data_IF_084987416362
#
_entry.id   IF_084987416362
#
_cell.length_a   1.000
_cell.length_b   1.000
_cell.length_c   1.000
_cell.angle_alpha   90.00
_cell.angle_beta   90.00
_cell.angle_gamma   90.00
#
_symmetry.space_group_name_H-M   'P 1'
#
loop_
_entity.id
_entity.type
_entity.pdbx_description
1 polymer ?
#
# COMPACT_ATOMS: atom_id res chain seq x y z
N UNK A 1 -56.98 -13.18 1.88
CA UNK A 1 -55.74 -12.85 2.67
C UNK A 1 -54.65 -12.85 1.10
N UNK A 2 -54.46 -11.61 0.15
CA UNK A 2 -53.75 -11.46 -0.51
C UNK A 2 -52.34 -10.69 -0.02
N UNK A 3 -50.90 -11.19 -0.34
CA UNK A 3 -49.65 -10.24 0.09
C UNK A 3 -49.31 -10.15 -1.41
N UNK A 4 -49.52 -8.67 -1.37
CA UNK A 4 -49.01 -8.08 -2.44
C UNK A 4 -47.29 -7.64 -3.00
N UNK A 5 -47.34 -8.27 -4.20
CA UNK A 5 -45.60 -8.64 -4.31
C UNK A 5 -45.29 -7.05 -3.85
N UNK A 6 -44.16 -6.99 -3.02
CA UNK A 6 -43.33 -6.40 -3.10
C UNK A 6 -42.10 -5.80 -4.70
N UNK A 7 -42.85 -5.22 -4.90
CA UNK A 7 -41.77 -4.44 -6.79
C UNK A 7 -40.91 -3.99 -6.25
N UNK A 8 -39.47 -5.23 -6.19
CA UNK A 8 -38.36 -4.32 -6.75
C UNK A 8 -38.16 -2.93 -7.87
N UNK A 9 -38.15 -2.05 -7.77
CA UNK A 9 -37.93 -0.80 -8.39
C UNK A 9 -36.15 -0.91 -8.53
N UNK A 10 -35.91 -1.54 -10.10
CA UNK A 10 -34.22 -1.39 -9.84
C UNK A 10 -34.31 0.49 -9.92
N UNK A 11 -33.42 1.08 -9.42
CA UNK A 11 -33.25 2.74 -9.41
C UNK A 11 -32.81 2.95 -10.97
N UNK A 12 -33.48 3.69 -11.78
CA UNK A 12 -32.82 4.13 -12.78
C UNK A 12 -31.40 5.20 -12.58
N UNK A 13 -30.53 4.99 -13.26
CA UNK A 13 -29.22 5.18 -13.77
C UNK A 13 -29.72 6.50 -13.23
N UNK A 14 -28.37 7.44 -12.56
CA UNK A 14 -28.52 8.49 -12.05
C UNK A 14 -27.88 9.44 -13.46
N UNK A 15 -28.22 10.26 -14.03
CA UNK A 15 -27.82 11.15 -14.99
C UNK A 15 -26.77 11.96 -14.05
N UNK A 16 -25.33 12.59 -14.54
CA UNK A 16 -24.59 12.71 -14.19
C UNK A 16 -24.71 14.00 -15.36
N UNK A 17 -24.62 15.31 -14.01
CA UNK A 17 -24.64 16.88 -14.50
C UNK A 17 -23.43 17.01 -15.08
N UNK A 18 -23.10 17.11 -16.35
CA UNK A 18 -21.75 17.30 -16.65
C UNK A 18 -21.20 18.43 -16.88
N UNK A 19 -21.84 19.48 -15.90
CA UNK A 19 -21.57 21.44 -16.23
C UNK A 19 -20.74 21.00 -15.06
N UNK A 20 -19.39 21.78 -15.53
CA UNK A 20 -18.42 22.31 -14.33
C UNK A 20 -19.11 23.46 -13.59
N UNK A 21 -18.80 23.18 -12.35
CA UNK A 21 -19.17 24.00 -11.39
C UNK A 21 -18.24 25.47 -11.10
N UNK A 22 -19.05 26.31 -11.14
CA UNK A 22 -18.26 27.86 -11.49
C UNK A 22 -17.50 28.04 -10.49
N UNK A 23 -17.23 27.41 -9.65
CA UNK A 23 -16.10 27.75 -8.28
C UNK A 23 -14.77 27.13 -8.31
N UNK A 24 -15.31 25.79 -9.02
CA UNK A 24 -13.85 25.22 -8.98
C UNK A 24 -13.50 24.48 -10.15
N UNK A 25 -14.02 24.50 -11.26
CA UNK A 25 -13.97 23.82 -12.47
C UNK A 25 -14.18 22.52 -12.83
N UNK A 26 -14.56 21.50 -11.95
CA UNK A 26 -14.64 20.22 -11.89
C UNK A 26 -16.28 20.23 -12.18
N UNK A 27 -16.51 18.51 -12.45
CA UNK A 27 -17.98 18.42 -12.61
C UNK A 27 -18.42 18.49 -10.65
N UNK A 28 -19.77 17.93 -10.65
CA UNK A 28 -20.17 18.13 -10.05
C UNK A 28 -20.76 16.58 -8.90
N UNK A 29 -20.29 16.10 -9.63
CA UNK A 29 -20.15 14.34 -9.01
C UNK A 29 -18.25 14.68 -8.02
N UNK A 30 -17.59 15.49 -8.60
CA UNK A 30 -16.28 15.79 -7.87
C UNK A 30 -16.39 16.26 -6.30
N UNK A 31 -17.87 16.61 -6.39
CA UNK A 31 -18.20 17.81 -5.12
C UNK A 31 -18.37 16.91 -4.08
N UNK A 32 -18.33 17.21 -2.39
CA UNK A 32 -18.57 16.14 -1.36
C UNK A 32 -20.47 16.32 -1.22
N UNK A 33 -21.16 15.24 -1.59
CA UNK A 33 -22.36 15.43 -1.55
C UNK A 33 -22.89 15.26 0.25
N UNK A 34 -23.53 16.15 0.93
CA UNK A 34 -24.04 16.04 1.97
C UNK A 34 -25.36 16.35 2.20
N UNK A 35 -26.46 15.33 2.56
CA UNK A 35 -27.72 15.01 3.02
C UNK A 35 -28.02 15.39 3.70
N UNK A 36 -28.81 16.18 4.43
CA UNK A 36 -29.43 16.22 5.98
C UNK A 36 -30.99 16.12 6.29
N UNK A 37 -31.55 15.98 4.86
CA UNK A 37 -32.69 15.70 4.87
C UNK A 37 -33.38 16.80 3.89
N UNK A 38 -33.03 17.79 3.78
CA UNK A 38 -33.63 18.84 3.10
C UNK A 38 -33.40 19.18 1.53
N UNK A 39 -32.03 18.26 1.51
CA UNK A 39 -31.78 17.84 0.01
C UNK A 39 -31.01 17.52 0.06
N UNK A 40 -29.76 17.22 -1.09
CA UNK A 40 -28.08 17.30 -1.55
C UNK A 40 -27.79 18.42 -1.60
N UNK A 41 -26.69 18.42 -0.53
CA UNK A 41 -25.65 20.29 -0.61
C UNK A 41 -24.68 19.46 -1.62
N UNK A 42 -23.91 20.41 -2.43
CA UNK A 42 -22.87 20.22 -3.02
C UNK A 42 -21.59 20.97 -2.23
N UNK A 43 -21.02 20.66 -2.16
CA UNK A 43 -19.57 21.19 -1.47
C UNK A 43 -18.19 21.25 -2.29
N UNK A 44 -17.58 22.08 -2.79
CA UNK A 44 -16.36 22.23 -3.16
C UNK A 44 -14.89 21.92 -2.49
N UNK A 45 -14.58 20.65 -2.75
CA UNK A 45 -13.25 20.28 -2.21
C UNK A 45 -12.53 21.73 -2.20
N UNK A 46 -11.96 22.45 -1.20
CA UNK A 46 -10.94 23.23 -1.52
C UNK A 46 -10.02 22.13 -2.02
N UNK A 47 -8.79 22.67 -3.23
CA UNK A 47 -7.78 21.90 -3.48
C UNK A 47 -6.21 22.42 -2.95
N UNK A 48 -6.77 21.97 -1.16
CA UNK A 48 -5.52 22.19 -0.55
C UNK A 48 -4.53 20.89 -1.16
N UNK A 49 -3.63 21.60 -1.80
CA UNK A 49 -2.89 20.82 -2.40
C UNK A 49 -2.28 19.86 -0.92
N UNK A 50 -2.39 18.54 -1.04
CA UNK A 50 -2.03 17.89 0.03
C UNK A 50 -0.58 17.75 0.01
N UNK A 51 -0.02 17.94 -1.19
CA UNK A 51 1.42 18.05 -0.95
C UNK A 51 1.89 19.63 -0.12
N UNK A 52 1.09 20.33 -0.17
CA UNK A 52 1.11 21.52 0.41
C UNK A 52 0.98 21.53 2.11
N UNK A 53 -0.21 20.62 2.10
CA UNK A 53 -0.61 20.61 3.81
C UNK A 53 0.76 19.47 4.49
N UNK A 54 1.32 18.84 3.36
CA UNK A 54 2.13 17.68 3.85
C UNK A 54 3.20 18.71 4.45
N UNK A 55 3.56 19.33 3.04
CA UNK A 55 5.05 20.57 3.05
C UNK A 55 5.00 21.19 4.84
N UNK A 56 4.04 21.98 5.36
CA UNK A 56 3.32 22.66 5.41
C UNK A 56 3.63 21.62 7.46
N UNK A 57 2.79 20.51 7.17
CA UNK A 57 2.98 19.54 8.65
C UNK A 57 4.39 19.05 8.82
N UNK A 58 5.61 19.01 7.48
CA UNK A 58 6.56 18.95 8.22
C UNK A 58 7.80 20.20 8.43
N UNK A 59 8.14 19.96 9.68
CA UNK A 59 8.96 21.36 9.88
C UNK A 59 10.10 21.25 8.88
N UNK A 60 10.43 20.62 9.00
CA UNK A 60 11.37 20.60 7.50
C UNK A 60 11.25 21.58 6.34
N UNK A 61 10.20 21.14 5.69
CA UNK A 61 9.68 22.03 4.74
C UNK A 61 8.69 22.78 4.75
N UNK A 62 8.30 23.32 5.83
CA UNK A 62 7.64 24.23 6.41
C UNK A 62 7.93 25.73 5.83
N UNK A 63 8.73 25.71 5.58
CA UNK A 63 9.90 27.38 5.39
C UNK A 63 9.32 27.39 3.93
N UNK A 64 9.14 26.61 2.77
CA UNK A 64 8.36 26.71 2.02
C UNK A 64 7.48 27.57 1.44
N UNK A 65 6.42 27.20 2.31
CA UNK A 65 5.05 28.02 2.58
C UNK A 65 5.35 29.29 3.85
N UNK A 66 6.16 29.29 4.82
CA UNK A 66 5.49 29.81 5.83
C UNK A 66 7.12 31.31 5.60
N UNK A 67 7.23 31.47 4.58
CA UNK A 67 8.21 32.09 4.49
C UNK A 67 9.77 32.75 5.01
N UNK A 68 9.95 31.63 6.26
CA UNK A 68 11.00 31.40 7.01
C UNK A 68 12.21 30.79 5.92
N UNK A 69 13.24 31.59 6.55
CA UNK A 69 14.60 31.07 5.98
C UNK A 69 14.84 29.56 5.81
N UNK A 70 15.22 28.58 4.75
CA UNK A 70 16.01 27.50 4.19
C UNK A 70 16.78 26.85 5.56
N UNK A 71 16.32 25.63 6.11
CA UNK A 71 17.46 25.29 7.37
C UNK A 71 18.27 24.91 6.43
N UNK A 72 19.86 25.03 6.99
CA UNK A 72 21.25 25.32 6.29
C UNK A 72 21.24 23.36 5.34
N UNK A 73 22.24 23.15 4.56
CA UNK A 73 22.19 22.54 4.11
C UNK A 73 22.48 20.75 4.65
N UNK A 74 23.38 20.98 5.47
CA UNK A 74 23.83 20.08 6.53
C UNK A 74 23.14 19.45 7.02
N UNK A 75 21.76 20.09 7.46
CA UNK A 75 20.78 19.76 8.59
C UNK A 75 19.53 18.42 7.22
N UNK A 76 19.78 19.14 5.94
CA UNK A 76 18.90 18.56 5.34
C UNK A 76 19.40 17.19 4.79
N UNK A 77 20.81 16.81 4.50
CA UNK A 77 21.55 15.71 4.29
C UNK A 77 22.13 15.39 5.59
N UNK A 78 21.37 15.14 6.78
CA UNK A 78 22.16 14.13 8.03
C UNK A 78 22.53 13.32 7.17
N UNK A 79 23.92 12.69 7.53
CA UNK A 79 24.50 11.92 7.02
C UNK A 79 23.96 10.56 6.44
N UNK A 80 23.02 10.40 5.41
CA UNK A 80 22.93 8.61 5.21
C UNK A 80 24.34 7.91 4.43
N UNK A 81 25.12 8.00 5.23
CA UNK A 81 26.68 7.97 5.29
C UNK A 81 26.73 7.01 3.50
N UNK A 82 26.92 7.94 2.46
CA UNK A 82 27.37 7.16 1.39
C UNK A 82 28.08 6.09 0.90
N UNK A 83 28.51 5.85 2.50
CA UNK A 83 29.40 3.60 3.28
C UNK A 83 28.28 2.76 2.29
N UNK A 84 28.50 2.56 1.30
CA UNK A 84 27.51 1.26 0.70
C UNK A 84 27.51 0.64 2.38
N UNK A 85 26.25 0.06 2.15
CA UNK A 85 26.28 -0.79 3.75
C UNK A 85 26.81 -2.13 3.24
N UNK A 86 27.35 -2.78 3.70
CA UNK A 86 27.68 -4.11 3.74
C UNK A 86 26.90 -4.97 3.34
N UNK A 87 27.13 -5.47 2.17
CA UNK A 87 25.05 -5.98 1.59
C UNK A 87 25.10 -7.12 2.65
N UNK A 88 23.80 -7.08 3.14
CA UNK A 88 23.57 -8.35 4.01
C UNK A 88 24.26 -9.92 3.38
N UNK A 89 24.75 -10.35 4.55
CA UNK A 89 25.39 -11.79 4.44
C UNK A 89 23.77 -12.53 3.85
N UNK A 90 24.00 -13.73 2.75
CA UNK A 90 22.84 -13.95 2.31
C UNK A 90 22.10 -14.88 3.14
N UNK A 91 20.75 -14.98 3.76
CA UNK A 91 20.25 -16.29 4.39
C UNK A 91 19.17 -16.52 3.63
N UNK A 92 18.76 -18.24 4.03
CA UNK A 92 17.72 -18.91 3.11
C UNK A 92 16.07 -17.79 4.32
N UNK A 93 15.30 -17.03 3.24
CA UNK A 93 14.24 -16.84 3.59
C UNK A 93 13.49 -17.61 4.64
N UNK A 94 12.34 -16.95 5.46
CA UNK A 94 11.59 -18.07 6.45
C UNK A 94 10.88 -18.65 5.71
N UNK A 95 10.28 -17.92 4.80
CA UNK A 95 9.62 -19.00 3.69
C UNK A 95 9.73 -19.95 3.02
N UNK A 96 10.89 -20.04 2.42
CA UNK A 96 11.59 -21.00 1.72
C UNK A 96 12.03 -22.20 2.58
N UNK A 97 11.82 -22.04 4.43
CA UNK A 97 12.07 -23.00 5.08
C UNK A 97 10.97 -23.73 5.38
N UNK A 98 9.79 -22.35 5.64
CA UNK A 98 8.59 -23.39 5.86
C UNK A 98 8.19 -24.31 4.38
N UNK A 99 8.30 -23.53 3.22
CA UNK A 99 8.19 -23.91 1.93
C UNK A 99 8.82 -25.89 2.10
N UNK A 100 9.90 -25.87 2.27
CA UNK A 100 10.74 -26.79 2.15
C UNK A 100 10.47 -27.80 3.23
N UNK A 101 9.84 -27.30 4.55
CA UNK A 101 8.97 -28.50 5.23
C UNK A 101 8.04 -29.37 5.01
N UNK A 102 7.29 -28.70 3.98
CA UNK A 102 5.98 -29.12 3.16
C UNK A 102 6.05 -29.63 2.59
N UNK A 103 7.49 -29.40 1.65
CA UNK A 103 7.58 -30.78 0.64
C UNK A 103 8.78 -31.88 1.15
N UNK A 104 9.44 -31.59 2.20
CA UNK A 104 10.48 -32.69 2.67
C UNK A 104 9.33 -33.62 3.41
N UNK A 105 7.98 -33.74 3.59
CA UNK A 105 7.17 -34.20 4.16
C UNK A 105 5.96 -35.01 2.84
N UNK A 106 6.37 -35.01 1.30
CA UNK A 106 5.85 -35.67 0.72
C UNK A 106 6.96 -36.69 0.30
N UNK A 107 7.64 -36.66 -0.82
CA UNK A 107 8.23 -37.63 -1.27
C UNK A 107 9.83 -37.62 -1.82
N UNK A 108 10.93 -38.38 -2.03
CA UNK A 108 12.27 -37.91 -2.20
C UNK A 108 12.05 -37.14 -3.54
N UNK A 109 11.21 -37.47 -4.67
CA UNK A 109 11.61 -37.42 -6.24
C UNK A 109 11.43 -35.65 -6.20
N UNK A 110 10.35 -35.17 -5.33
CA UNK A 110 9.58 -33.60 -5.13
C UNK A 110 10.59 -33.27 -4.37
N UNK A 111 11.36 -33.64 -3.01
CA UNK A 111 12.15 -33.30 -2.67
C UNK A 111 13.54 -32.44 -3.70
N UNK A 112 13.55 -33.89 -3.93
CA UNK A 112 15.13 -33.65 -5.33
C UNK A 112 14.75 -32.66 -5.92
N UNK A 113 14.20 -32.50 -6.65
CA UNK A 113 13.00 -31.91 -8.29
C UNK A 113 13.24 -30.05 -7.54
N UNK A 114 12.64 -29.82 -6.33
CA UNK A 114 12.72 -28.90 -5.21
C UNK A 114 14.22 -28.48 -4.90
N UNK A 115 15.26 -29.05 -4.55
CA UNK A 115 16.30 -28.85 -4.11
C UNK A 115 16.89 -28.84 -5.30
N UNK A 116 16.92 -28.94 -6.48
CA UNK A 116 17.37 -28.83 -7.83
C UNK A 116 17.08 -27.28 -8.24
N UNK A 117 15.88 -26.42 -8.17
CA UNK A 117 15.47 -25.62 -8.32
C UNK A 117 16.19 -24.31 -7.39
N UNK A 118 16.35 -25.00 -6.57
CA UNK A 118 17.50 -23.92 -5.71
C UNK A 118 18.72 -24.12 -4.76
N UNK A 119 19.63 -24.15 -5.48
CA UNK A 119 21.19 -24.35 -5.21
C UNK A 119 21.58 -23.79 -4.44
N UNK A 120 21.04 -22.64 -4.20
CA UNK A 120 21.79 -21.55 -3.53
C UNK A 120 21.55 -22.03 -2.03
N UNK A 121 19.89 -22.73 -1.24
CA UNK A 121 19.81 -23.01 -0.45
C UNK A 121 19.92 -24.48 0.08
N UNK A 122 19.86 -24.90 -0.73
CA UNK A 122 20.15 -26.58 -0.97
C UNK A 122 20.80 -27.13 0.32
N UNK A 123 21.88 -26.24 0.65
CA UNK A 123 23.35 -26.89 1.60
C UNK A 123 22.58 -26.41 3.01
N UNK A 124 21.68 -25.36 2.97
CA UNK A 124 21.33 -25.22 4.50
C UNK A 124 19.95 -26.05 4.99
N UNK A 125 19.34 -26.05 3.23
CA UNK A 125 17.77 -26.91 3.46
C UNK A 125 18.41 -28.64 3.81
N UNK A 126 19.26 -28.98 3.90
CA UNK A 126 19.68 -29.91 3.79
C UNK A 126 20.21 -29.87 5.51
N UNK A 127 20.67 -29.79 6.03
CA UNK A 127 21.42 -29.41 7.50
C UNK A 127 20.13 -29.66 8.48
N UNK A 128 19.27 -28.93 7.80
CA UNK A 128 17.61 -28.87 8.62
C UNK A 128 17.25 -30.42 9.10
N UNK A 129 17.50 -31.69 7.84
CA UNK A 129 16.92 -32.27 8.01
C UNK A 129 18.01 -33.65 8.49
N UNK A 130 19.47 -33.36 8.68
CA UNK A 130 19.98 -33.88 9.65
C UNK A 130 20.29 -33.78 10.53
N UNK A 131 19.99 -32.45 11.15
CA UNK A 131 19.20 -31.86 12.59
C UNK A 131 18.44 -32.76 13.49
N UNK A 132 17.33 -33.15 12.34
CA UNK A 132 16.04 -33.62 12.93
C UNK A 132 16.52 -35.76 13.50
N UNK A 133 17.38 -35.72 12.40
CA UNK A 133 17.50 -37.25 12.44
C UNK A 133 18.28 -37.82 13.47
N UNK A 134 18.36 -36.59 14.57
CA UNK A 134 19.36 -37.38 16.17
C UNK A 134 18.63 -36.70 17.02
N UNK A 135 16.96 -36.46 16.93
CA UNK A 135 16.20 -36.80 18.28
C UNK A 135 15.49 -37.65 18.69
#
# INVERSE_FOLDING_TARGET
MNIAAAHMLEPEPIEIDPRPCELCGRTIDQHECVDQGEGPEFHCFPDDDIVAQWELADPRDAWRHTGEVPPAADVRNSDISARPAKAPQYRTPQSTVDAFRLVAGRDVAHLRAWLGNRPKDAPYLLSLLEGQAHD
#
